data_IF_400319495361
#
_entry.id   IF_400319495361
#
_cell.length_a   1.000
_cell.length_b   1.000
_cell.length_c   1.000
_cell.angle_alpha   90.00
_cell.angle_beta   90.00
_cell.angle_gamma   90.00
#
_symmetry.space_group_name_H-M   'P 1'
#
loop_
_entity.id
_entity.type
_entity.pdbx_description
1 polymer ?
#
# COMPACT_ATOMS: atom_id res chain seq x y z
N UNK A 1 15.40 -36.73 -22.78
CA UNK A 1 16.99 -36.86 -22.35
C UNK A 1 16.77 -35.68 -21.03
N UNK A 2 16.58 -35.99 -20.04
CA UNK A 2 16.89 -34.96 -18.99
C UNK A 2 18.06 -34.71 -18.60
N UNK A 3 18.84 -33.47 -18.97
CA UNK A 3 19.83 -33.17 -18.18
C UNK A 3 19.60 -32.62 -16.82
N UNK A 4 20.74 -33.28 -16.17
CA UNK A 4 21.07 -33.05 -14.56
C UNK A 4 21.54 -32.02 -14.96
N UNK A 5 20.98 -30.59 -14.00
CA UNK A 5 21.35 -29.16 -13.62
C UNK A 5 22.87 -29.46 -13.72
N UNK A 6 23.62 -28.05 -14.14
CA UNK A 6 25.03 -28.27 -13.97
C UNK A 6 25.04 -28.21 -12.80
N UNK A 7 24.76 -27.67 -11.58
CA UNK A 7 25.01 -27.60 -10.30
C UNK A 7 24.79 -28.79 -9.71
N UNK A 8 23.51 -29.50 -9.86
CA UNK A 8 23.87 -30.91 -9.29
C UNK A 8 24.74 -31.74 -9.84
N UNK A 9 25.86 -31.36 -10.78
CA UNK A 9 26.50 -32.42 -12.08
C UNK A 9 28.05 -31.46 -10.99
N UNK A 10 28.05 -31.12 -10.99
CA UNK A 10 29.01 -30.18 -9.87
C UNK A 10 29.27 -30.22 -8.45
N UNK A 11 28.00 -30.71 -7.67
CA UNK A 11 27.79 -30.85 -6.26
C UNK A 11 28.17 -32.32 -6.38
N UNK A 12 27.75 -33.14 -7.19
CA UNK A 12 28.16 -34.65 -7.05
C UNK A 12 30.05 -34.93 -7.82
N UNK A 13 30.18 -34.14 -8.64
CA UNK A 13 31.82 -34.34 -8.41
C UNK A 13 32.51 -34.10 -7.46
N UNK A 14 32.45 -33.11 -6.54
CA UNK A 14 33.03 -32.62 -5.88
C UNK A 14 32.76 -33.24 -4.53
N UNK A 15 31.83 -34.78 -4.30
CA UNK A 15 31.66 -35.39 -3.24
C UNK A 15 32.47 -36.48 -3.75
N UNK A 16 32.71 -36.98 -4.34
CA UNK A 16 33.58 -37.99 -5.08
C UNK A 16 34.76 -37.93 -4.87
N UNK A 17 35.16 -36.91 -5.00
CA UNK A 17 36.63 -36.42 -4.77
C UNK A 17 36.95 -36.14 -3.30
N UNK A 18 36.06 -36.18 -2.79
CA UNK A 18 36.30 -35.69 -1.18
C UNK A 18 36.30 -37.24 -0.68
N UNK A 19 35.64 -38.14 -1.13
CA UNK A 19 35.30 -39.68 -0.67
C UNK A 19 36.94 -40.49 -0.90
N UNK A 20 37.52 -40.50 -1.96
CA UNK A 20 38.27 -40.90 -2.31
C UNK A 20 39.80 -40.24 -1.60
N UNK A 21 39.49 -39.08 -1.49
CA UNK A 21 41.10 -38.34 -0.34
C UNK A 21 40.76 -38.96 0.82
N UNK A 22 39.51 -38.82 1.07
CA UNK A 22 39.10 -39.58 2.74
C UNK A 22 39.87 -40.87 2.39
N UNK A 23 39.49 -42.07 1.74
CA UNK A 23 39.72 -43.24 1.97
C UNK A 23 41.22 -43.71 1.90
N UNK A 24 42.02 -42.89 1.23
CA UNK A 24 43.17 -42.35 1.28
C UNK A 24 44.29 -42.11 1.87
N UNK A 25 43.50 -41.55 2.96
CA UNK A 25 43.72 -40.73 4.15
C UNK A 25 44.46 -41.83 5.31
N UNK A 26 45.70 -41.29 5.95
CA UNK A 26 46.28 -41.76 7.20
C UNK A 26 45.21 -42.16 8.26
N UNK A 27 45.18 -43.22 9.06
CA UNK A 27 44.29 -43.23 9.86
C UNK A 27 44.55 -42.69 11.21
N UNK A 28 45.31 -41.91 11.78
CA UNK A 28 45.52 -40.92 12.55
C UNK A 28 45.22 -39.58 11.85
N UNK A 29 45.04 -39.50 10.95
CA UNK A 29 44.65 -38.57 9.96
C UNK A 29 42.80 -37.91 10.22
N UNK A 30 42.18 -39.26 9.81
CA UNK A 30 40.98 -39.83 10.20
C UNK A 30 40.34 -39.35 11.44
N UNK A 31 40.99 -40.14 12.21
CA UNK A 31 40.61 -40.19 13.90
C UNK A 31 40.80 -38.47 14.52
N UNK A 32 42.08 -37.49 13.61
CA UNK A 32 41.63 -35.87 13.99
C UNK A 32 40.50 -35.75 13.36
N UNK A 33 40.05 -35.64 11.89
CA UNK A 33 38.95 -34.86 11.68
C UNK A 33 37.66 -35.27 12.75
N UNK A 34 37.34 -36.74 12.93
CA UNK A 34 36.38 -37.32 13.30
C UNK A 34 36.29 -36.90 14.91
N UNK A 35 37.24 -37.02 15.44
CA UNK A 35 37.37 -36.27 17.09
C UNK A 35 37.68 -35.19 17.14
N UNK A 36 38.35 -34.33 16.66
CA UNK A 36 38.75 -33.16 16.32
C UNK A 36 37.78 -31.87 16.20
N UNK A 37 37.55 -32.41 14.90
CA UNK A 37 37.07 -31.63 13.50
C UNK A 37 35.39 -31.23 13.73
N UNK A 38 34.82 -32.46 13.75
CA UNK A 38 33.49 -32.77 13.45
C UNK A 38 32.83 -31.90 15.16
N UNK A 39 33.56 -32.43 15.95
CA UNK A 39 32.67 -32.19 16.86
C UNK A 39 32.74 -30.53 17.60
N UNK A 40 33.84 -29.71 17.27
CA UNK A 40 34.09 -28.33 17.11
C UNK A 40 33.18 -28.03 16.28
N UNK A 41 32.93 -28.11 15.30
CA UNK A 41 31.95 -27.82 13.90
C UNK A 41 30.41 -27.84 14.61
N UNK A 42 30.11 -28.96 15.15
CA UNK A 42 28.77 -28.93 15.53
C UNK A 42 28.57 -28.18 16.88
N UNK A 43 29.40 -28.11 17.90
CA UNK A 43 29.45 -27.20 19.04
C UNK A 43 29.22 -25.65 18.36
N UNK A 44 30.19 -25.32 17.77
CA UNK A 44 30.09 -24.15 17.14
C UNK A 44 28.88 -24.07 16.65
N UNK A 45 28.33 -24.72 15.55
CA UNK A 45 27.05 -24.52 14.75
C UNK A 45 25.86 -24.43 15.47
N UNK A 46 25.72 -25.05 16.86
CA UNK A 46 25.17 -25.03 17.90
C UNK A 46 24.89 -24.01 18.51
N UNK A 47 26.26 -23.33 18.67
CA UNK A 47 26.44 -22.19 19.45
C UNK A 47 25.39 -21.07 18.55
N UNK A 48 25.76 -20.79 17.37
CA UNK A 48 25.17 -20.14 16.47
C UNK A 48 23.88 -19.41 15.93
N UNK A 49 23.35 -21.06 16.02
CA UNK A 49 22.09 -21.16 15.68
C UNK A 49 20.97 -20.93 17.57
N UNK A 50 21.98 -21.36 18.28
CA UNK A 50 21.32 -20.93 19.61
C UNK A 50 21.59 -19.44 20.26
N UNK A 51 22.30 -18.58 19.70
CA UNK A 51 22.51 -16.96 19.78
C UNK A 51 21.58 -16.42 18.76
N UNK A 52 21.23 -17.11 17.80
CA UNK A 52 20.18 -16.64 16.85
C UNK A 52 19.12 -16.64 17.86
N UNK A 53 18.36 -18.06 18.53
CA UNK A 53 17.28 -18.10 19.11
C UNK A 53 16.95 -17.33 20.35
N UNK A 54 18.33 -17.08 20.88
CA UNK A 54 18.63 -16.68 22.68
C UNK A 54 18.84 -15.26 22.25
N UNK A 55 18.97 -14.45 21.10
CA UNK A 55 18.83 -13.09 21.27
C UNK A 55 17.73 -12.74 21.03
N UNK A 56 16.49 -12.13 22.25
CA UNK A 56 15.54 -11.15 22.08
C UNK A 56 15.60 -10.74 20.87
N UNK A 57 14.42 -10.73 19.92
CA UNK A 57 14.18 -10.00 18.99
C UNK A 57 13.94 -8.38 19.56
N UNK A 58 15.12 -7.82 18.95
CA UNK A 58 15.05 -6.02 19.25
C UNK A 58 13.32 -5.63 19.03
N UNK A 59 13.54 -4.51 20.27
CA UNK A 59 12.19 -4.29 20.58
C UNK A 59 11.55 -3.52 19.30
N UNK A 60 9.98 -3.82 19.34
CA UNK A 60 9.17 -3.60 17.62
C UNK A 60 9.78 -2.13 18.10
N UNK A 61 9.76 -0.64 16.95
CA UNK A 61 10.10 0.28 17.23
C UNK A 61 8.55 0.75 16.89
N UNK A 62 8.22 1.75 18.22
CA UNK A 62 7.02 2.46 19.09
C UNK A 62 5.79 2.78 17.82
N UNK A 63 4.71 2.54 18.10
CA UNK A 63 3.91 2.35 16.98
C UNK A 63 3.86 3.83 17.04
N UNK A 64 3.96 4.23 15.07
CA UNK A 64 4.28 5.39 14.45
C UNK A 64 2.84 6.07 14.18
N UNK A 65 2.19 7.05 14.68
CA UNK A 65 1.03 7.32 14.48
C UNK A 65 0.14 7.56 13.41
N UNK A 66 -0.61 7.41 12.61
CA UNK A 66 -1.08 7.79 11.39
C UNK A 66 -1.96 9.63 11.31
N UNK A 67 -1.22 10.46 10.53
CA UNK A 67 -2.29 11.79 10.09
C UNK A 67 -3.10 11.42 9.00
N UNK A 68 -4.60 11.26 9.63
CA UNK A 68 -4.79 11.12 8.42
C UNK A 68 -5.68 12.52 7.46
N UNK A 69 -5.83 13.69 8.57
CA UNK A 69 -6.01 14.45 8.20
C UNK A 69 -5.44 15.18 7.24
N UNK A 70 -4.01 15.01 7.45
CA UNK A 70 -2.75 15.60 6.72
C UNK A 70 -2.79 14.73 5.46
N UNK A 71 -2.99 13.39 5.50
CA UNK A 71 -3.25 12.94 4.47
C UNK A 71 -4.05 13.75 3.64
N UNK A 72 -5.04 14.02 3.76
CA UNK A 72 -6.50 14.78 2.58
C UNK A 72 -6.18 15.64 2.33
N UNK A 73 -5.40 16.32 3.22
CA UNK A 73 -4.83 17.61 2.71
C UNK A 73 -4.11 17.82 1.35
N UNK A 74 -3.18 16.97 1.77
CA UNK A 74 -2.20 16.70 0.74
C UNK A 74 -2.80 16.40 -0.44
N UNK A 75 -3.88 15.87 -0.66
CA UNK A 75 -4.51 16.45 -2.05
C UNK A 75 -5.63 17.20 -2.18
N UNK A 76 -5.82 18.34 -1.20
CA UNK A 76 -7.02 19.38 -0.95
C UNK A 76 -8.04 19.18 -0.86
N UNK A 77 -8.11 17.52 0.04
CA UNK A 77 -10.00 17.17 0.39
C UNK A 77 -9.70 17.67 1.82
N UNK A 78 -10.73 17.18 2.80
CA UNK A 78 -10.91 17.43 4.19
C UNK A 78 -11.22 15.65 4.45
N UNK A 79 -10.58 15.73 5.76
CA UNK A 79 -11.22 14.35 6.71
C UNK A 79 -12.44 14.40 7.13
N UNK A 80 -13.09 13.16 6.49
CA UNK A 80 -14.47 13.21 7.60
C UNK A 80 -14.89 11.57 7.09
N UNK A 81 -15.11 10.98 8.90
CA UNK A 81 -15.86 9.84 9.34
C UNK A 81 -14.82 8.69 8.35
N UNK A 82 -12.90 8.48 8.47
CA UNK A 82 -12.40 7.71 7.40
C UNK A 82 -12.35 7.69 5.93
N UNK A 83 -12.59 8.97 5.43
CA UNK A 83 -13.08 8.78 3.95
C UNK A 83 -12.14 10.89 4.09
N UNK A 84 -11.34 11.04 2.29
CA UNK A 84 -11.46 12.39 1.93
C UNK A 84 -12.43 12.72 1.02
N UNK A 85 -12.64 13.60 1.41
CA UNK A 85 -14.50 14.72 1.22
C UNK A 85 -13.58 16.10 0.97
N UNK A 86 -14.56 16.33 -0.27
CA UNK A 86 -14.84 17.64 -0.89
C UNK A 86 -15.95 18.29 -0.98
N UNK A 87 -16.93 19.12 -1.80
CA UNK A 87 -17.55 19.81 -1.87
C UNK A 87 -17.49 19.55 -3.36
N UNK A 88 -18.43 19.07 -4.21
CA UNK A 88 -18.23 18.98 -5.69
C UNK A 88 -18.95 20.23 -6.36
N UNK A 89 -17.88 20.89 -7.12
CA UNK A 89 -18.67 22.71 -7.61
C UNK A 89 -19.24 21.89 -9.07
N UNK A 90 -20.34 21.76 -8.95
CA UNK A 90 -21.65 21.41 -10.07
C UNK A 90 -21.24 22.30 -10.68
N UNK A 91 -20.97 23.38 -10.80
CA UNK A 91 -20.73 24.07 -12.44
C UNK A 91 -19.78 24.11 -12.52
N UNK A 92 -18.60 23.82 -12.66
CA UNK A 92 -17.12 23.01 -12.95
C UNK A 92 -17.67 21.89 -13.44
N UNK A 93 -18.46 20.68 -12.73
CA UNK A 93 -18.56 19.60 -13.74
C UNK A 93 -19.48 19.77 -15.06
N UNK A 94 -20.58 21.11 -14.52
CA UNK A 94 -21.04 21.33 -16.41
C UNK A 94 -20.07 22.08 -17.08
N UNK A 95 -19.24 23.03 -16.70
CA UNK A 95 -18.24 23.42 -17.97
C UNK A 95 -17.68 22.47 -18.50
N UNK A 96 -17.14 21.28 -17.37
CA UNK A 96 -16.21 20.20 -17.79
C UNK A 96 -16.75 19.30 -18.68
N UNK A 97 -18.59 19.22 -18.28
CA UNK A 97 -18.94 18.64 -19.48
C UNK A 97 -19.38 19.31 -21.40
N UNK A 98 -19.65 20.84 -20.92
CA UNK A 98 -20.32 21.56 -22.14
C UNK A 98 -19.49 21.99 -22.59
N UNK A 99 -18.18 22.42 -22.05
CA UNK A 99 -17.12 23.50 -22.53
C UNK A 99 -17.57 25.03 -21.98
N UNK A 100 -16.53 25.59 -21.57
CA UNK A 100 -16.29 26.80 -20.54
C UNK A 100 -17.19 28.29 -20.72
N UNK A 101 -18.02 27.98 -21.58
CA UNK A 101 -19.26 29.25 -21.22
C UNK A 101 -19.83 29.64 -20.62
N UNK A 102 -19.17 29.54 -18.75
CA UNK A 102 -19.81 30.06 -18.07
C UNK A 102 -21.17 29.18 -17.50
N UNK A 103 -21.63 28.38 -17.65
CA UNK A 103 -22.79 28.08 -18.01
C UNK A 103 -23.20 27.81 -16.13
N UNK A 104 -24.54 28.09 -16.06
CA UNK A 104 -25.34 28.46 -14.95
C UNK A 104 -25.64 26.32 -14.20
N UNK A 105 -25.78 26.42 -13.04
CA UNK A 105 -26.55 25.26 -12.53
C UNK A 105 -27.97 25.32 -12.26
N UNK A 106 -28.75 24.18 -12.33
CA UNK A 106 -30.00 24.66 -11.73
C UNK A 106 -30.26 23.39 -10.63
N UNK A 107 -30.08 23.30 -9.59
CA UNK A 107 -30.23 22.27 -9.00
C UNK A 107 -30.84 22.63 -7.72
N UNK A 108 -32.30 21.37 -7.54
CA UNK A 108 -32.63 21.32 -6.55
C UNK A 108 -32.45 20.44 -5.13
N UNK A 109 -31.81 20.52 -3.86
CA UNK A 109 -31.16 19.82 -2.83
C UNK A 109 -31.80 19.21 -2.82
N UNK A 110 -33.41 18.73 -2.94
CA UNK A 110 -34.07 17.66 -2.47
C UNK A 110 -34.42 16.56 -3.63
N UNK A 111 -33.89 16.57 -4.80
CA UNK A 111 -34.07 15.82 -5.63
C UNK A 111 -32.32 16.14 -6.32
N UNK A 112 -31.78 14.92 -5.62
CA UNK A 112 -30.04 14.70 -6.30
C UNK A 112 -29.90 14.47 -7.31
N UNK A 113 -31.17 14.12 -8.66
CA UNK A 113 -30.56 13.91 -9.73
C UNK A 113 -31.32 15.33 -10.29
N UNK A 114 -31.84 16.46 -9.83
CA UNK A 114 -32.64 17.81 -10.84
C UNK A 114 -31.51 18.35 -11.38
N UNK A 115 -30.06 17.86 -10.98
CA UNK A 115 -29.25 19.11 -11.28
C UNK A 115 -28.78 19.15 -13.19
N UNK A 116 -29.52 20.71 -13.66
CA UNK A 116 -29.05 20.83 -15.15
C UNK A 116 -28.18 22.29 -15.49
N UNK A 117 -27.37 22.09 -16.57
CA UNK A 117 -26.56 23.15 -17.32
C UNK A 117 -27.50 23.65 -17.69
N UNK A 118 -27.19 25.22 -17.34
CA UNK A 118 -28.41 26.21 -18.43
C UNK A 118 -27.16 26.99 -18.95
N UNK A 119 -27.71 27.49 -20.22
CA UNK A 119 -26.74 28.62 -20.94
C UNK A 119 -26.66 29.97 -20.25
N UNK A 120 -25.53 30.52 -20.10
CA UNK A 120 -25.62 31.72 -19.10
C UNK A 120 -26.61 32.61 -20.26
N UNK A 121 -26.56 32.82 -21.18
CA UNK A 121 -27.39 33.92 -21.86
C UNK A 121 -29.12 34.22 -21.67
N UNK A 122 -29.30 32.35 -21.95
CA UNK A 122 -30.90 32.02 -22.08
C UNK A 122 -31.76 31.30 -21.11
N UNK A 123 -31.01 30.97 -19.90
CA UNK A 123 -30.96 30.10 -19.21
C UNK A 123 -32.29 28.73 -19.79
N UNK A 124 -31.79 28.56 -20.69
CA UNK A 124 -32.14 27.60 -21.42
C UNK A 124 -31.55 26.28 -20.95
N UNK A 125 -31.93 25.10 -20.88
CA UNK A 125 -31.35 23.83 -20.06
C UNK A 125 -30.44 23.08 -21.33
N UNK A 126 -29.17 22.79 -20.96
CA UNK A 126 -28.54 22.28 -21.82
C UNK A 126 -28.79 20.93 -22.11
N UNK A 127 -28.96 19.92 -20.58
CA UNK A 127 -29.08 19.08 -20.08
C UNK A 127 -28.50 19.14 -18.90
N UNK A 128 -28.44 17.89 -18.21
CA UNK A 128 -27.85 17.01 -16.96
C UNK A 128 -26.73 16.96 -17.00
N UNK A 129 -25.90 16.53 -16.07
CA UNK A 129 -24.76 16.10 -15.40
C UNK A 129 -24.92 14.45 -15.91
N UNK A 130 -24.20 14.45 -16.92
CA UNK A 130 -24.08 12.62 -17.05
C UNK A 130 -23.54 12.11 -16.38
N UNK A 131 -22.42 12.30 -16.17
CA UNK A 131 -21.23 11.45 -15.77
C UNK A 131 -20.23 12.58 -14.43
N UNK A 132 -21.24 12.53 -13.12
CA UNK A 132 -20.32 13.44 -11.84
C UNK A 132 -19.46 13.05 -11.70
N UNK A 133 -19.08 11.45 -11.40
CA UNK A 133 -17.99 10.93 -11.24
C UNK A 133 -17.24 11.64 -11.76
N UNK A 134 -17.11 10.92 -12.84
CA UNK A 134 -15.61 11.58 -14.22
C UNK A 134 -15.27 12.86 -13.40
N UNK A 135 -15.89 13.98 -13.29
CA UNK A 135 -15.42 15.35 -12.79
C UNK A 135 -14.95 15.34 -11.63
N UNK A 136 -14.97 14.09 -10.91
CA UNK A 136 -14.14 13.89 -9.55
C UNK A 136 -12.78 13.44 -9.82
N UNK A 137 -13.28 12.09 -10.78
CA UNK A 137 -12.16 11.60 -11.36
C UNK A 137 -10.61 12.33 -12.11
N UNK A 138 -11.47 13.63 -12.98
CA UNK A 138 -10.43 14.17 -13.56
C UNK A 138 -10.07 15.61 -12.43
N UNK A 139 -10.85 16.19 -11.68
CA UNK A 139 -9.93 16.76 -10.40
C UNK A 139 -8.85 16.20 -9.82
N UNK A 140 -9.14 14.71 -9.35
CA UNK A 140 -8.08 14.02 -8.30
C UNK A 140 -7.53 13.26 -9.38
N UNK A 141 -6.15 13.44 -10.22
CA UNK A 141 -5.82 12.62 -11.06
C UNK A 141 -5.28 11.74 -10.64
N UNK A 142 -4.64 11.78 -9.14
CA UNK A 142 -3.59 11.32 -8.52
C UNK A 142 -4.10 10.31 -7.30
N UNK A 143 -5.41 9.95 -7.44
CA UNK A 143 -6.05 9.46 -6.01
C UNK A 143 -7.06 8.24 -6.93
N UNK A 144 -6.89 7.27 -6.55
CA UNK A 144 -7.34 5.85 -6.94
C UNK A 144 -8.74 5.65 -6.27
N UNK A 145 -9.55 5.34 -6.97
CA UNK A 145 -11.06 5.14 -6.58
C UNK A 145 -11.73 6.52 -5.80
N UNK A 146 -11.75 7.67 -6.50
CA UNK A 146 -12.10 9.00 -6.31
C UNK A 146 -13.52 8.64 -7.29
N UNK A 147 -14.63 9.23 -6.54
CA UNK A 147 -16.29 9.31 -7.06
C UNK A 147 -16.40 10.24 -6.63
N UNK A 148 -17.43 10.41 -7.10
CA UNK A 148 -19.08 11.56 -6.86
C UNK A 148 -19.80 10.93 -5.75
N UNK A 149 -20.20 11.33 -4.80
CA UNK A 149 -21.61 10.96 -3.62
C UNK A 149 -22.84 12.35 -3.03
N UNK A 150 -23.57 11.65 -2.94
CA UNK A 150 -24.71 12.86 -2.23
C UNK A 150 -24.64 12.67 -0.91
N UNK A 151 -24.16 13.68 -0.13
CA UNK A 151 -24.78 13.84 1.35
C UNK A 151 -26.24 14.07 1.29
N UNK A 152 -26.56 13.16 1.76
CA UNK A 152 -27.94 13.37 2.07
C UNK A 152 -28.84 14.38 3.48
N UNK A 153 -28.05 14.60 3.70
CA UNK A 153 -27.77 15.76 5.41
C UNK A 153 -27.45 17.10 4.87
N UNK A 154 -26.48 17.27 4.40
CA UNK A 154 -25.93 18.06 3.86
C UNK A 154 -26.77 18.76 2.54
N UNK A 155 -27.33 17.64 1.61
CA UNK A 155 -28.24 18.39 0.63
C UNK A 155 -27.02 18.74 -0.72
N UNK A 156 -26.14 18.16 -1.14
CA UNK A 156 -25.44 18.87 -1.20
C UNK A 156 -24.45 16.93 -2.08
N UNK A 157 -23.65 17.56 -3.51
CA UNK A 157 -22.86 16.45 -4.03
C UNK A 157 -21.38 16.81 -3.17
N UNK A 158 -20.69 15.92 -3.46
CA UNK A 158 -18.85 15.73 -2.73
C UNK A 158 -18.28 14.98 -3.85
N UNK A 159 -16.81 14.87 -4.09
CA UNK A 159 -16.36 14.02 -4.05
C UNK A 159 -15.37 13.42 -3.05
N UNK A 160 -15.18 12.33 -2.85
CA UNK A 160 -14.50 11.60 -2.06
C UNK A 160 -14.30 10.16 -2.57
N UNK A 161 -13.05 9.50 -1.33
CA UNK A 161 -12.25 8.43 -1.41
C UNK A 161 -12.52 8.00 -0.28
N UNK A 162 -12.37 6.34 0.15
CA UNK A 162 -11.78 6.13 1.22
C UNK A 162 -10.25 5.63 1.47
N UNK A 163 -10.13 6.28 2.49
CA UNK A 163 -9.09 6.60 2.90
C UNK A 163 -8.15 4.61 2.87
N UNK A 164 -7.00 4.81 1.84
CA UNK A 164 -6.01 3.76 2.54
C UNK A 164 -5.26 3.61 3.41
N UNK A 165 -5.25 3.10 4.44
CA UNK A 165 -4.30 3.76 5.96
C UNK A 165 -3.25 3.29 5.58
N UNK A 166 -2.93 2.05 4.66
CA UNK A 166 -1.45 1.60 4.38
C UNK A 166 -1.10 2.73 3.51
N UNK A 167 -1.54 3.02 2.80
CA UNK A 167 -1.31 4.19 1.18
C UNK A 167 -0.73 5.43 2.52
N UNK A 168 -1.57 5.95 3.42
CA UNK A 168 -1.22 6.93 3.97
C UNK A 168 -0.02 6.78 5.33
N UNK A 169 0.28 5.21 5.55
CA UNK A 169 1.45 5.51 6.49
C UNK A 169 2.77 5.21 5.12
N UNK A 170 2.61 5.43 4.19
CA UNK A 170 3.98 5.17 3.21
C UNK A 170 3.77 6.07 2.62
N UNK A 171 2.50 7.51 2.97
CA UNK A 171 2.94 8.91 2.66
C UNK A 171 3.39 9.24 3.76
N UNK A 172 3.19 9.18 4.66
CA UNK A 172 3.65 9.69 6.01
C UNK A 172 5.08 9.86 6.42
N UNK A 173 5.58 8.61 6.02
CA UNK A 173 6.92 7.94 6.59
C UNK A 173 7.75 7.72 5.16
N UNK A 174 7.51 7.96 4.00
CA UNK A 174 8.24 7.53 2.97
C UNK A 174 8.42 6.02 2.18
N UNK A 175 8.32 4.78 3.19
CA UNK A 175 8.47 4.05 3.41
C UNK A 175 7.81 2.83 2.48
N UNK A 176 7.67 1.98 1.75
CA UNK A 176 7.08 0.75 1.50
C UNK A 176 6.57 -0.52 2.35
N UNK A 177 7.51 -0.29 3.50
CA UNK A 177 7.79 -1.33 4.34
C UNK A 177 6.50 -1.51 5.45
N UNK A 178 5.76 -0.32 5.97
CA UNK A 178 4.73 -0.13 6.25
C UNK A 178 3.57 -0.44 6.25
N UNK A 179 2.69 -1.33 7.22
CA UNK A 179 1.48 -1.41 7.22
C UNK A 179 0.09 -0.64 8.38
N UNK A 180 -0.80 -0.51 8.18
CA UNK A 180 -1.47 0.21 8.51
C UNK A 180 -2.30 -0.82 9.88
N UNK A 181 -2.44 -0.89 10.79
CA UNK A 181 -2.64 -1.70 11.83
C UNK A 181 -3.60 -1.09 13.28
N UNK A 182 -4.93 -0.67 13.06
CA UNK A 182 -5.42 -0.73 14.30
C UNK A 182 -5.02 -1.34 16.29
N UNK A 183 -5.02 -0.27 16.79
CA UNK A 183 -3.98 -0.65 17.96
C UNK A 183 -5.82 -0.77 19.08
N UNK A 184 -5.48 -1.36 20.17
CA UNK A 184 -6.61 -1.79 21.08
C UNK A 184 -7.48 -0.77 21.18
N UNK A 185 -6.91 0.73 21.84
CA UNK A 185 -7.92 1.79 21.82
C UNK A 185 -8.86 2.41 20.77
N UNK A 186 -8.11 1.69 19.36
CA UNK A 186 -9.40 2.24 18.01
C UNK A 186 -8.25 3.35 17.36
N UNK A 187 -7.34 3.68 17.64
CA UNK A 187 -6.24 4.78 17.20
C UNK A 187 -5.79 3.18 15.50
N UNK A 188 -5.34 4.26 14.65
CA UNK A 188 -4.51 3.41 13.84
C UNK A 188 -2.89 3.99 13.48
N UNK A 189 -2.38 3.11 13.46
CA UNK A 189 -0.69 3.19 13.80
C UNK A 189 -0.09 2.24 12.46
N UNK A 190 1.35 2.85 12.26
CA UNK A 190 1.95 2.32 10.90
C UNK A 190 2.85 1.59 11.84
N UNK A 191 2.80 0.31 11.40
CA UNK A 191 4.13 -0.89 11.88
C UNK A 191 4.61 -1.44 10.82
N UNK A 192 5.62 -2.03 11.00
CA UNK A 192 6.58 -2.67 10.00
C UNK A 192 6.03 -4.13 9.67
N UNK A 193 5.86 -4.70 7.96
CA UNK A 193 5.02 -5.70 7.72
C UNK A 193 6.30 -6.68 8.21
#
# INVERSE_FOLDING_TARGET
MTGLDPLVSAIVGAWTNIIDWWQRSPKAFKRFIIYGVIPIALVSAGIFVGAKYLSPEPPEPPPLGLDLNGYCQSYDLKYANETCAQDLDLRQACEGQYGPNKHTVDFNPNDKYSAKCLRPDQREPVGGIVNISDHCKKKYLNVVNVGAWFDDKAKKWLCRFKIDYSAACVWRYGTSDLKARRAEDGTWNCVKS
#
